data_IF_430061543404
#
_entry.id   IF_430061543404
#
_cell.length_a   1.000
_cell.length_b   1.000
_cell.length_c   1.000
_cell.angle_alpha   90.00
_cell.angle_beta   90.00
_cell.angle_gamma   90.00
#
_symmetry.space_group_name_H-M   'P 1'
#
loop_
_entity.id
_entity.type
_entity.pdbx_description
1 polymer ?
#
# COMPACT_ATOMS: atom_id res chain seq x y z
N UNK A 1 -8.97 -17.49 -16.67
CA UNK A 1 -8.29 -17.59 -15.79
C UNK A 1 -7.03 -16.96 -15.12
N UNK A 2 -7.10 -16.41 -14.17
CA UNK A 2 -6.16 -15.40 -13.40
C UNK A 2 -5.03 -16.10 -12.43
N UNK A 3 -3.85 -16.24 -12.70
CA UNK A 3 -3.04 -16.41 -11.99
C UNK A 3 -2.10 -15.76 -11.33
N UNK A 4 -2.58 -16.14 -9.44
CA UNK A 4 -1.69 -15.40 -8.34
C UNK A 4 -0.87 -16.23 -7.85
N UNK A 5 0.21 -15.34 -7.52
CA UNK A 5 1.59 -15.84 -6.42
C UNK A 5 1.34 -15.02 -5.63
N UNK A 6 0.95 -16.07 -4.56
CA UNK A 6 1.02 -15.65 -2.96
C UNK A 6 2.33 -15.75 -2.22
N UNK A 7 2.70 -14.95 -1.73
CA UNK A 7 4.04 -14.66 -0.82
C UNK A 7 3.69 -14.21 0.45
N UNK A 8 3.07 -15.21 2.06
CA UNK A 8 2.55 -14.67 3.02
C UNK A 8 3.51 -14.00 3.71
N UNK A 9 5.03 -14.06 4.09
CA UNK A 9 6.03 -14.18 4.20
C UNK A 9 5.99 -14.21 5.69
N UNK A 10 6.42 -13.15 6.91
CA UNK A 10 6.72 -12.96 7.93
C UNK A 10 5.76 -12.59 9.58
N UNK A 11 5.84 -13.19 10.53
CA UNK A 11 4.84 -12.37 11.43
C UNK A 11 3.67 -12.58 10.96
N UNK A 12 2.82 -11.65 11.30
CA UNK A 12 1.07 -11.67 11.08
C UNK A 12 1.05 -11.75 9.47
N UNK A 13 2.10 -11.25 8.33
CA UNK A 13 1.82 -11.65 7.09
C UNK A 13 1.04 -12.79 6.77
N UNK A 14 1.96 -14.27 7.68
CA UNK A 14 1.00 -15.27 7.41
C UNK A 14 -0.32 -15.38 7.89
N UNK A 15 -0.43 -15.10 9.19
CA UNK A 15 -1.90 -14.98 9.48
C UNK A 15 -2.94 -14.18 9.07
N UNK A 16 -2.87 -12.83 8.69
CA UNK A 16 -3.68 -12.18 7.83
C UNK A 16 -4.41 -12.59 6.17
N UNK A 17 -2.81 -13.39 6.01
CA UNK A 17 -2.83 -13.56 4.05
C UNK A 17 -3.67 -14.88 3.99
N UNK A 18 -3.74 -15.86 5.32
CA UNK A 18 -4.32 -17.16 5.29
C UNK A 18 -6.17 -16.56 5.54
N UNK A 19 -6.09 -15.39 5.88
CA UNK A 19 -7.66 -15.33 5.98
C UNK A 19 -8.02 -14.31 4.52
N UNK A 20 -7.32 -13.54 4.05
CA UNK A 20 -7.82 -13.06 2.65
C UNK A 20 -7.72 -14.10 1.71
N UNK A 21 -6.89 -15.48 1.62
CA UNK A 21 -6.49 -16.49 1.06
C UNK A 21 -8.22 -16.99 0.93
N UNK A 22 -8.89 -17.50 2.09
CA UNK A 22 -10.14 -18.09 2.82
C UNK A 22 -11.23 -17.46 2.05
N UNK A 23 -11.02 -16.21 2.10
CA UNK A 23 -11.94 -14.72 0.77
C UNK A 23 -11.91 -14.99 -0.57
N UNK A 24 -10.92 -15.38 -0.90
CA UNK A 24 -10.45 -15.59 -2.15
C UNK A 24 -10.90 -17.09 -2.63
N UNK A 25 -10.74 -17.85 -1.90
CA UNK A 25 -11.08 -19.03 -2.46
C UNK A 25 -12.70 -18.86 -2.28
N UNK A 26 -13.67 -18.47 -1.41
CA UNK A 26 -14.71 -18.12 -1.71
C UNK A 26 -15.39 -16.99 -3.02
N UNK A 27 -14.89 -16.36 -2.78
CA UNK A 27 -15.03 -15.24 -4.06
C UNK A 27 -15.21 -16.51 -5.56
N UNK A 28 -14.29 -17.34 -5.70
CA UNK A 28 -14.23 -18.77 -6.67
C UNK A 28 -15.36 -19.03 -6.57
N UNK A 29 -15.67 -19.37 -5.40
CA UNK A 29 -17.04 -19.99 -5.18
C UNK A 29 -18.44 -19.60 -5.96
N UNK A 30 -18.51 -18.56 -5.15
CA UNK A 30 -19.39 -17.54 -5.68
C UNK A 30 -19.55 -16.79 -6.92
N UNK A 31 -18.47 -16.25 -6.84
CA UNK A 31 -18.34 -15.46 -8.46
C UNK A 31 -18.05 -16.09 -10.37
N UNK A 32 -17.62 -17.50 -9.39
CA UNK A 32 -16.58 -18.23 -10.87
C UNK A 32 -15.76 -17.36 -10.95
N UNK A 33 -14.78 -16.77 -10.56
CA UNK A 33 -13.58 -15.87 -10.67
C UNK A 33 -12.11 -16.66 -11.12
N UNK A 34 -11.97 -17.31 -11.13
CA UNK A 34 -11.18 -18.14 -11.99
C UNK A 34 -9.44 -17.94 -11.31
N UNK A 35 -9.82 -17.66 -10.26
CA UNK A 35 -8.26 -17.84 -9.57
C UNK A 35 -7.74 -18.39 -9.49
N UNK A 36 -6.48 -19.04 -9.51
CA UNK A 36 -5.22 -19.29 -9.34
C UNK A 36 -4.46 -19.25 -8.42
N UNK A 37 -4.02 -20.20 -7.85
CA UNK A 37 -2.94 -19.78 -6.62
C UNK A 37 -1.55 -20.22 -6.58
N UNK A 38 -0.51 -19.93 -6.27
CA UNK A 38 0.41 -20.56 -6.08
C UNK A 38 1.40 -19.64 -5.05
N UNK A 39 1.36 -20.32 -3.80
CA UNK A 39 2.02 -20.09 -2.31
C UNK A 39 3.43 -20.57 -2.74
N UNK A 40 4.52 -19.24 -2.29
CA UNK A 40 5.68 -19.50 -1.96
C UNK A 40 5.90 -19.14 -0.56
N UNK A 41 7.19 -19.74 -0.02
CA UNK A 41 7.98 -19.87 1.68
C UNK A 41 8.63 -18.24 1.32
N UNK A 42 8.69 -17.51 0.84
CA UNK A 42 9.18 -16.43 0.55
C UNK A 42 9.73 -15.30 2.03
N UNK A 43 10.45 -15.31 2.65
CA UNK A 43 10.41 -14.94 3.90
C UNK A 43 11.89 -15.06 4.95
N UNK A 44 11.65 -15.08 6.42
CA UNK A 44 12.63 -15.04 7.24
C UNK A 44 13.30 -16.78 6.99
N UNK A 45 12.47 -17.28 7.45
CA UNK A 45 12.47 -18.64 7.97
C UNK A 45 13.15 -18.96 6.34
N UNK A 46 12.86 -19.23 5.41
CA UNK A 46 14.00 -19.65 4.08
C UNK A 46 14.66 -18.63 3.85
N UNK A 47 14.98 -17.33 4.13
CA UNK A 47 16.55 -16.67 4.56
C UNK A 47 17.15 -17.18 5.04
N UNK A 48 17.13 -17.10 6.44
CA UNK A 48 18.17 -18.18 7.58
C UNK A 48 18.43 -18.91 7.19
N UNK A 49 17.54 -19.52 6.90
CA UNK A 49 17.76 -21.47 5.97
C UNK A 49 18.84 -21.95 4.78
N UNK A 50 18.30 -20.63 3.88
CA UNK A 50 19.53 -20.86 2.65
C UNK A 50 20.15 -19.84 2.11
N UNK A 51 20.09 -18.77 3.35
CA UNK A 51 20.33 -17.12 2.62
C UNK A 51 19.79 -16.31 1.61
N UNK A 52 19.09 -16.95 0.93
CA UNK A 52 18.20 -16.91 -0.74
C UNK A 52 16.97 -15.58 -0.02
N UNK A 53 17.18 -14.22 -0.06
CA UNK A 53 15.72 -13.98 -0.10
C UNK A 53 14.83 -14.05 -1.46
N UNK A 54 15.38 -14.32 -2.74
CA UNK A 54 14.35 -13.81 -4.26
C UNK A 54 15.49 -15.34 -4.43
N UNK A 55 15.00 -16.48 -5.30
CA UNK A 55 15.84 -17.10 -6.17
C UNK A 55 15.71 -16.53 -7.26
N UNK A 56 16.60 -16.96 -7.89
CA UNK A 56 17.36 -16.13 -9.56
C UNK A 56 16.10 -16.77 -10.70
N UNK A 57 16.15 -15.64 -11.34
CA UNK A 57 15.25 -15.83 -12.33
C UNK A 57 12.96 -15.47 -11.79
N UNK A 58 13.45 -14.86 -10.23
CA UNK A 58 12.00 -14.81 -9.75
C UNK A 58 10.95 -13.53 -10.55
N UNK A 59 11.35 -12.48 -10.95
CA UNK A 59 11.24 -10.94 -11.56
C UNK A 59 11.02 -11.61 -13.39
N UNK A 60 11.40 -12.62 -13.86
CA UNK A 60 10.56 -12.98 -15.18
C UNK A 60 9.50 -13.77 -15.10
N UNK A 61 9.91 -15.07 -13.73
CA UNK A 61 8.89 -15.96 -13.74
C UNK A 61 7.30 -15.27 -12.83
N UNK A 62 7.41 -13.94 -12.62
CA UNK A 62 6.53 -13.14 -12.03
C UNK A 62 5.71 -12.24 -13.15
N UNK A 63 6.63 -12.02 -14.02
CA UNK A 63 6.02 -11.38 -15.68
C UNK A 63 4.97 -12.28 -16.28
N UNK A 64 5.82 -13.78 -16.20
CA UNK A 64 5.43 -14.56 -17.27
C UNK A 64 4.49 -15.38 -17.02
N UNK A 65 4.11 -15.53 -15.76
CA UNK A 65 3.52 -16.74 -14.76
C UNK A 65 2.70 -16.16 -14.09
N UNK A 66 2.36 -14.98 -13.87
CA UNK A 66 1.53 -14.30 -13.00
C UNK A 66 0.64 -13.34 -13.60
N UNK A 67 -0.52 -12.86 -13.08
CA UNK A 67 -1.18 -12.03 -13.45
C UNK A 67 -1.45 -10.35 -12.31
N UNK A 68 -1.33 -11.29 -11.19
CA UNK A 68 -0.98 -10.61 -10.06
C UNK A 68 -0.09 -11.14 -8.83
N UNK A 69 0.63 -10.79 -7.55
CA UNK A 69 1.16 -11.05 -6.51
C UNK A 69 0.54 -10.44 -5.52
N UNK A 70 -0.46 -11.13 -4.53
CA UNK A 70 -0.29 -11.00 -3.45
C UNK A 70 0.62 -11.34 -2.07
N UNK A 71 0.75 -10.13 -1.66
CA UNK A 71 2.25 -10.24 -0.86
C UNK A 71 1.23 -10.15 0.50
N UNK A 72 1.72 -10.76 1.80
CA UNK A 72 1.44 -10.79 3.26
C UNK A 72 2.12 -9.56 3.61
N UNK A 73 2.87 -9.95 4.53
CA UNK A 73 4.32 -8.63 5.11
C UNK A 73 5.89 -9.66 5.59
N UNK A 74 6.71 -8.74 5.04
CA UNK A 74 8.38 -9.34 6.01
C UNK A 74 8.70 -8.15 6.80
N UNK A 75 9.72 -9.35 7.23
CA UNK A 75 10.45 -8.70 8.66
C UNK A 75 10.78 -9.95 9.89
N UNK A 76 11.60 -9.95 10.26
CA UNK A 76 11.77 -10.50 11.19
C UNK A 76 13.54 -10.29 12.19
N UNK A 77 13.10 -9.69 13.98
CA UNK A 77 14.24 -9.61 14.46
C UNK A 77 15.53 -10.25 14.01
N UNK A 78 15.00 -11.87 14.15
CA UNK A 78 16.43 -12.72 13.74
C UNK A 78 17.50 -12.58 12.50
N UNK A 79 17.15 -12.00 11.56
CA UNK A 79 17.58 -11.08 10.46
C UNK A 79 18.02 -9.69 10.32
N UNK A 80 20.30 -9.92 10.86
CA UNK A 80 20.46 -8.52 11.08
C UNK A 80 19.98 -7.42 10.06
N UNK A 81 19.51 -6.02 10.10
CA UNK A 81 18.97 -5.14 9.37
C UNK A 81 18.02 -5.07 8.20
N UNK A 82 17.11 -6.02 8.64
CA UNK A 82 16.00 -6.31 7.90
C UNK A 82 16.04 -6.86 6.61
N UNK A 83 17.49 -7.25 6.57
CA UNK A 83 17.98 -7.54 4.99
C UNK A 83 17.01 -8.27 4.24
N UNK A 84 16.82 -9.19 4.59
CA UNK A 84 15.42 -9.95 3.89
C UNK A 84 14.67 -9.13 3.24
N UNK A 85 14.17 -8.73 4.41
CA UNK A 85 12.59 -7.64 3.93
C UNK A 85 12.89 -6.96 2.41
N UNK A 86 13.92 -6.15 2.64
CA UNK A 86 14.72 -4.65 1.92
C UNK A 86 14.92 -5.78 0.54
N UNK A 87 15.28 -7.20 -0.09
CA UNK A 87 16.03 -7.83 -0.62
C UNK A 87 14.56 -8.89 -0.98
N UNK A 88 13.34 -8.77 -0.84
CA UNK A 88 12.15 -9.14 -1.07
C UNK A 88 11.63 -7.64 -1.39
N UNK A 89 10.83 -7.59 -0.55
CA UNK A 89 10.08 -6.27 -1.23
C UNK A 89 10.46 -5.02 -2.28
N UNK A 90 11.56 -4.64 -1.89
CA UNK A 90 11.91 -3.62 -2.13
C UNK A 90 12.93 -4.22 -3.61
N UNK A 91 13.25 -5.38 -3.97
CA UNK A 91 13.88 -5.90 -4.78
C UNK A 91 13.04 -5.95 -6.38
N UNK A 92 11.65 -6.88 -5.20
CA UNK A 92 10.71 -6.45 -6.03
C UNK A 92 9.84 -5.35 -6.85
N UNK A 93 9.67 -4.38 -5.81
CA UNK A 93 8.62 -2.87 -6.41
C UNK A 93 10.06 -2.72 -7.37
N UNK A 94 11.48 -2.67 -7.47
CA UNK A 94 12.10 -2.19 -8.58
C UNK A 94 12.33 -2.94 -9.63
N UNK A 95 12.68 -4.41 -9.44
CA UNK A 95 12.69 -5.63 -10.13
C UNK A 95 11.20 -5.45 -11.66
N UNK A 96 10.51 -5.42 -11.04
CA UNK A 96 9.00 -5.19 -12.08
C UNK A 96 8.51 -3.85 -11.72
N UNK A 97 9.37 -2.96 -11.77
CA UNK A 97 8.87 -1.41 -12.11
C UNK A 97 7.65 -1.03 -11.18
N UNK A 98 7.33 -0.94 -10.33
CA UNK A 98 6.05 -1.24 -9.78
C UNK A 98 6.41 0.66 -8.86
N UNK A 99 6.07 1.35 -10.29
CA UNK A 99 6.37 2.65 -9.86
C UNK A 99 5.48 3.33 -9.35
N UNK A 100 4.05 3.13 -9.18
CA UNK A 100 2.72 3.77 -8.70
C UNK A 100 2.49 2.77 -7.15
N UNK A 101 2.75 2.92 -6.12
CA UNK A 101 1.86 2.64 -4.68
C UNK A 101 0.83 3.55 -4.88
N UNK A 102 -0.67 2.86 -4.74
CA UNK A 102 -1.65 3.25 -4.69
C UNK A 102 -2.28 2.94 -3.36
N UNK A 103 -2.66 3.87 -2.32
CA UNK A 103 -3.38 3.66 -1.32
C UNK A 103 -4.51 4.46 -0.85
N UNK A 104 -5.53 3.78 -1.04
CA UNK A 104 -6.81 4.31 -0.91
C UNK A 104 -6.90 4.26 0.99
N UNK A 105 -7.22 5.51 1.07
CA UNK A 105 -7.68 6.04 2.44
C UNK A 105 -9.20 6.37 2.49
N UNK A 106 -10.26 5.28 3.50
CA UNK A 106 -11.57 5.29 3.62
C UNK A 106 -11.94 5.18 5.03
N UNK A 107 -13.22 6.01 5.66
CA UNK A 107 -13.77 5.69 6.65
C UNK A 107 -14.97 4.75 6.75
N UNK A 108 -14.53 3.70 7.34
CA UNK A 108 -16.30 2.77 6.75
C UNK A 108 -17.27 3.10 8.25
N UNK A 109 -16.67 3.80 9.45
CA UNK A 109 -17.23 4.07 10.31
C UNK A 109 -17.37 4.68 11.23
N UNK A 110 -18.01 5.94 11.58
CA UNK A 110 -17.18 7.44 12.42
C UNK A 110 -16.40 7.11 13.59
N UNK A 111 -16.52 5.65 14.43
CA UNK A 111 -15.92 5.00 15.77
C UNK A 111 -14.24 4.98 15.62
N UNK A 112 -13.79 4.62 14.25
CA UNK A 112 -13.24 4.37 13.55
C UNK A 112 -11.61 5.47 13.67
N UNK A 113 -12.40 6.51 13.61
CA UNK A 113 -11.53 7.80 13.13
C UNK A 113 -11.45 8.74 14.54
N UNK A 114 -10.13 8.50 14.58
CA UNK A 114 -9.18 9.88 16.30
C UNK A 114 -10.37 11.24 15.96
N UNK A 115 -10.73 11.94 15.28
CA UNK A 115 -10.90 13.06 14.97
C UNK A 115 -12.70 13.15 15.29
N UNK A 116 -12.86 14.40 16.23
CA UNK A 116 -14.30 14.53 16.81
C UNK A 116 -14.99 15.40 15.68
N UNK A 117 -16.16 14.83 15.37
CA UNK A 117 -16.89 15.46 14.38
C UNK A 117 -16.91 15.05 12.57
N UNK A 118 -15.70 14.04 12.52
CA UNK A 118 -15.44 13.55 11.33
C UNK A 118 -16.25 11.96 11.28
N UNK A 119 -17.06 11.85 10.16
CA UNK A 119 -18.40 10.89 9.72
C UNK A 119 -17.03 10.31 8.16
N UNK A 120 -17.56 9.01 8.05
CA UNK A 120 -17.57 8.15 6.95
C UNK A 120 -17.33 8.81 5.72
N UNK A 121 -18.11 9.95 5.29
CA UNK A 121 -18.28 10.45 4.40
C UNK A 121 -17.23 11.89 3.65
N UNK A 122 -16.46 11.96 5.29
CA UNK A 122 -15.29 13.34 5.00
C UNK A 122 -14.06 12.33 4.76
N UNK A 123 -13.65 11.53 4.94
CA UNK A 123 -12.56 10.33 4.27
C UNK A 123 -12.79 9.61 3.58
N UNK A 124 -12.25 10.00 2.48
CA UNK A 124 -12.81 9.10 1.23
C UNK A 124 -11.23 9.74 -0.34
N UNK A 125 -10.37 9.51 0.24
CA UNK A 125 -8.89 9.98 -0.57
C UNK A 125 -8.41 8.55 -1.08
N UNK A 126 -7.33 8.74 -1.77
CA UNK A 126 -6.42 8.35 -2.52
C UNK A 126 -4.89 8.86 -2.35
N UNK A 127 -4.12 8.67 -1.98
CA UNK A 127 -2.59 8.49 -1.89
C UNK A 127 -2.30 7.76 -3.01
N UNK A 128 -1.42 8.18 -3.85
CA UNK A 128 -0.29 8.14 -5.05
C UNK A 128 1.07 8.33 -4.89
N UNK A 129 1.46 7.08 -4.28
CA UNK A 129 2.42 7.22 -3.83
C UNK A 129 3.82 7.09 -4.92
N UNK A 130 4.97 8.19 -5.21
CA UNK A 130 6.34 7.20 -6.11
C UNK A 130 6.87 5.90 -5.34
N UNK A 131 7.31 5.11 -5.95
CA UNK A 131 7.20 4.21 -5.24
C UNK A 131 8.70 3.21 -5.41
N UNK A 132 9.76 3.99 -6.46
CA UNK A 132 10.97 3.54 -7.32
C UNK A 132 12.00 4.48 -7.76
N UNK A 133 11.80 6.04 -6.71
CA UNK A 133 12.96 6.87 -7.03
C UNK A 133 13.30 7.18 -5.21
N UNK A 134 13.84 8.38 -4.90
CA UNK A 134 13.73 9.33 -4.03
C UNK A 134 14.72 8.52 -2.90
N UNK A 135 14.80 8.34 -1.73
CA UNK A 135 15.93 8.30 -0.67
C UNK A 135 15.96 6.73 -1.19
N UNK A 136 15.04 6.02 -0.90
CA UNK A 136 15.07 4.49 -1.43
C UNK A 136 15.66 4.11 -2.22
N UNK A 137 16.73 4.27 -3.17
CA UNK A 137 17.34 4.52 -4.18
C UNK A 137 18.60 3.86 -3.20
N UNK A 138 18.85 4.17 -2.22
CA UNK A 138 19.91 3.98 -1.15
C UNK A 138 21.33 4.65 -1.62
N UNK A 139 21.79 6.03 -2.60
CA UNK A 139 22.47 6.68 -2.58
C UNK A 139 23.43 7.40 -1.87
N UNK A 140 24.09 7.26 -1.34
CA UNK A 140 24.82 8.00 -0.05
C UNK A 140 26.19 7.09 0.63
N UNK A 141 26.53 7.84 1.28
CA UNK A 141 27.55 7.19 2.19
C UNK A 141 28.65 7.57 3.36
N UNK A 142 29.49 7.06 3.91
CA UNK A 142 29.95 7.57 4.79
C UNK A 142 31.45 7.51 5.09
N UNK A 143 31.79 8.70 5.59
CA UNK A 143 32.97 8.98 5.72
C UNK A 143 33.50 9.02 6.80
N UNK A 144 34.51 8.55 7.73
CA UNK A 144 35.17 8.15 8.69
C UNK A 144 34.24 7.92 10.09
N UNK A 145 33.71 7.13 9.54
CA UNK A 145 32.74 6.18 10.36
C UNK A 145 33.05 5.90 11.62
N UNK A 146 32.63 6.61 13.15
CA UNK A 146 33.42 6.06 14.35
C UNK A 146 34.16 7.01 14.98
N UNK A 147 34.28 8.47 13.99
CA UNK A 147 35.25 9.11 14.99
C UNK A 147 34.25 10.68 14.95
N UNK A 148 34.76 12.02 15.73
CA UNK A 148 34.27 12.48 15.50
C UNK A 148 34.01 13.42 14.33
N UNK A 149 34.58 13.35 13.29
CA UNK A 149 34.67 13.95 12.04
C UNK A 149 33.88 12.95 11.04
N UNK A 150 32.89 12.13 11.57
CA UNK A 150 32.08 11.45 10.52
C UNK A 150 31.24 11.99 9.55
N UNK A 151 30.82 12.12 8.96
CA UNK A 151 30.07 12.41 7.68
C UNK A 151 29.30 11.44 7.01
N UNK A 152 28.25 11.59 7.27
CA UNK A 152 26.97 10.57 6.35
C UNK A 152 26.38 11.13 5.74
N UNK A 153 25.83 10.67 4.44
CA UNK A 153 25.12 11.71 3.30
C UNK A 153 24.06 11.10 2.77
N UNK A 154 22.56 11.26 2.47
CA UNK A 154 21.68 10.44 1.66
C UNK A 154 21.34 10.99 0.57
N UNK A 155 21.42 10.61 -0.74
CA UNK A 155 20.42 11.43 -2.09
C UNK A 155 19.31 10.95 -1.87
N UNK A 156 18.71 12.19 -2.00
CA UNK A 156 17.13 11.90 -3.27
C UNK A 156 17.74 12.04 -4.82
N UNK A 157 17.16 10.78 -5.42
CA UNK A 157 17.15 10.79 -6.89
C UNK A 157 15.46 11.12 -6.85
N UNK A 158 15.59 11.81 -7.98
CA UNK A 158 14.52 12.03 -9.03
C UNK A 158 14.44 12.25 -10.45
N UNK A 159 13.94 11.35 -10.98
CA UNK A 159 14.31 11.52 -12.83
C UNK A 159 13.12 11.88 -13.19
N UNK A 160 13.20 12.64 -14.40
CA UNK A 160 12.11 13.11 -14.89
C UNK A 160 10.87 12.28 -15.90
N UNK A 161 11.56 10.92 -15.70
CA UNK A 161 10.68 9.87 -15.97
C UNK A 161 9.51 9.35 -15.31
N UNK A 162 10.45 9.08 -13.59
CA UNK A 162 10.03 8.78 -12.60
C UNK A 162 8.55 9.62 -12.47
N UNK A 163 9.25 11.12 -11.98
CA UNK A 163 8.48 12.49 -11.82
C UNK A 163 6.75 12.30 -12.33
N UNK A 164 7.38 12.39 -13.76
CA UNK A 164 6.26 12.06 -15.01
C UNK A 164 4.95 11.18 -14.85
N UNK A 165 5.76 9.91 -15.10
CA UNK A 165 4.79 8.96 -14.46
C UNK A 165 4.02 9.06 -13.76
N UNK A 166 4.29 9.41 -12.48
CA UNK A 166 3.68 8.71 -11.14
C UNK A 166 2.46 10.11 -11.57
N UNK A 167 2.83 11.55 -11.82
CA UNK A 167 2.09 12.06 -11.93
C UNK A 167 0.68 11.96 -12.82
N UNK A 168 1.35 12.01 -14.49
CA UNK A 168 0.16 11.10 -14.85
C UNK A 168 -0.64 10.00 -14.31
N UNK A 169 -0.14 9.19 -13.74
CA UNK A 169 -1.16 7.87 -13.20
C UNK A 169 -1.94 8.56 -12.02
N UNK A 170 -1.32 9.80 -11.10
CA UNK A 170 -2.76 10.11 -10.69
C UNK A 170 -3.70 10.93 -10.81
N UNK A 171 -3.27 11.73 -12.17
CA UNK A 171 -4.45 12.07 -12.59
C UNK A 171 -5.66 11.39 -13.60
N UNK A 172 -4.86 9.86 -14.19
CA UNK A 172 -5.60 9.06 -14.98
C UNK A 172 -6.29 8.54 -13.89
N UNK A 173 -5.81 8.01 -12.73
CA UNK A 173 -6.54 7.64 -11.80
C UNK A 173 -7.24 8.44 -11.63
N UNK A 174 -7.74 9.78 -11.00
CA UNK A 174 -8.56 10.34 -10.32
C UNK A 174 -9.67 10.35 -11.50
N UNK A 175 -9.28 9.99 -12.69
CA UNK A 175 -10.59 10.55 -13.98
C UNK A 175 -11.42 9.00 -14.08
N UNK A 176 -10.23 7.93 -14.30
CA UNK A 176 -11.07 6.66 -14.17
C UNK A 176 -11.82 7.10 -13.02
N UNK A 177 -11.48 7.13 -11.62
CA UNK A 177 -12.42 6.84 -10.72
C UNK A 177 -13.22 8.04 -10.50
N UNK A 178 -13.59 8.93 -11.30
CA UNK A 178 -14.70 9.89 -11.21
C UNK A 178 -14.67 11.12 -10.15
N UNK A 179 -12.77 11.21 -10.00
CA UNK A 179 -12.45 12.35 -8.65
C UNK A 179 -12.35 13.39 -9.64
N UNK A 180 -12.29 14.65 -9.15
CA UNK A 180 -12.37 15.81 -9.79
C UNK A 180 -11.48 16.60 -9.27
N UNK A 181 -10.28 16.20 -8.25
CA UNK A 181 -9.25 16.93 -7.30
C UNK A 181 -7.78 16.07 -7.67
N UNK A 182 -6.76 16.55 -7.57
CA UNK A 182 -5.41 15.92 -7.46
C UNK A 182 -4.73 17.55 -7.01
N UNK A 183 -3.93 16.58 -5.63
CA UNK A 183 -3.07 17.58 -4.59
C UNK A 183 -1.99 17.15 -4.99
N UNK A 184 -0.83 17.61 -5.15
CA UNK A 184 -0.03 17.30 -5.64
C UNK A 184 0.86 17.81 -4.18
N UNK A 185 2.15 17.15 -3.11
CA UNK A 185 2.88 17.78 -2.47
C UNK A 185 4.04 17.27 -2.43
N UNK A 186 4.86 18.02 -1.83
CA UNK A 186 6.23 18.02 -1.72
C UNK A 186 6.58 19.16 -0.75
N UNK A 187 8.24 19.41 -0.54
CA UNK A 187 8.98 20.54 0.22
C UNK A 187 9.75 21.29 -0.65
N UNK A 188 8.91 21.90 -2.17
CA UNK A 188 10.08 22.60 -2.64
C UNK A 188 9.95 23.93 -2.60
N UNK A 189 10.34 24.27 -1.03
CA UNK A 189 10.36 25.57 -0.61
C UNK A 189 12.09 25.04 0.42
N UNK A 190 12.09 23.89 0.25
CA UNK A 190 13.56 23.68 0.71
C UNK A 190 14.28 22.71 -0.34
N UNK A 191 13.84 21.73 -0.80
CA UNK A 191 14.44 20.49 -1.93
C UNK A 191 14.22 21.50 -3.14
N UNK A 192 14.68 22.71 -3.55
CA UNK A 192 14.62 23.26 -4.77
C UNK A 192 15.13 22.74 -6.05
N UNK A 193 15.52 21.98 -6.32
CA UNK A 193 16.16 20.90 -7.09
C UNK A 193 15.24 20.19 -7.51
N UNK A 194 14.77 19.42 -6.82
CA UNK A 194 13.52 17.93 -6.85
C UNK A 194 12.56 19.01 -7.06
N UNK A 195 11.95 19.84 -6.54
CA UNK A 195 10.80 20.30 -6.13
C UNK A 195 10.90 20.99 -7.23
N UNK A 196 11.46 22.12 -7.96
CA UNK A 196 11.59 22.30 -9.54
C UNK A 196 10.90 21.46 -10.30
N UNK A 197 11.59 20.42 -10.49
CA UNK A 197 11.20 19.15 -11.26
C UNK A 197 9.80 18.69 -11.28
N UNK A 198 9.06 18.58 -10.31
CA UNK A 198 7.92 18.19 -9.62
C UNK A 198 6.69 19.08 -9.87
N UNK A 199 7.19 20.31 -9.65
CA UNK A 199 6.20 21.89 -10.02
C UNK A 199 6.27 21.67 -11.37
N UNK A 200 7.09 21.57 -12.08
CA UNK A 200 7.18 21.51 -13.44
C UNK A 200 6.07 20.33 -13.91
N UNK A 201 6.48 19.43 -13.89
CA UNK A 201 5.66 17.94 -14.35
C UNK A 201 4.13 17.92 -13.55
N UNK A 202 3.85 18.12 -12.63
CA UNK A 202 2.50 18.94 -11.82
C UNK A 202 1.57 19.95 -12.76
N UNK A 203 2.42 21.03 -13.33
CA UNK A 203 1.71 22.06 -13.75
C UNK A 203 1.77 21.58 -15.47
N UNK A 204 2.75 20.20 -16.35
CA UNK A 204 2.52 20.22 -17.32
C UNK A 204 1.10 19.23 -17.49
N UNK A 205 1.58 18.29 -16.43
CA UNK A 205 0.20 17.51 -16.68
C UNK A 205 -0.90 17.86 -16.60
N UNK A 206 -1.36 18.88 -15.53
CA UNK A 206 -2.55 19.20 -14.88
C UNK A 206 -2.87 20.46 -16.59
N UNK A 207 -2.50 20.63 -17.65
CA UNK A 207 -2.76 21.53 -18.73
C UNK A 207 -3.52 20.46 -19.86
N UNK A 208 -2.68 19.11 -19.51
CA UNK A 208 -3.76 17.91 -19.94
C UNK A 208 -5.10 17.26 -19.73
N UNK A 209 -5.57 17.84 -18.08
CA UNK A 209 -6.35 16.62 -17.81
C UNK A 209 -7.35 18.36 -16.95
N UNK A 210 -7.93 19.22 -18.04
CA UNK A 210 -8.82 20.63 -17.48
C UNK A 210 -9.54 20.29 -16.99
N UNK A 211 -10.26 18.99 -16.46
CA UNK A 211 -11.70 18.98 -16.12
C UNK A 211 -11.08 18.31 -14.65
N UNK A 212 -10.49 18.42 -13.77
CA UNK A 212 -9.56 18.05 -12.99
C UNK A 212 -8.63 19.53 -12.23
N UNK A 213 -9.30 19.49 -10.58
CA UNK A 213 -8.79 20.60 -10.26
C UNK A 213 -7.49 20.47 -9.95
N UNK A 214 -6.67 21.07 -10.15
CA UNK A 214 -5.13 20.95 -9.50
C UNK A 214 -4.07 21.95 -8.32
N UNK A 215 -4.30 21.55 -7.42
CA UNK A 215 -3.48 22.38 -6.32
C UNK A 215 -2.40 21.56 -6.04
N UNK A 216 -1.68 22.75 -5.07
CA UNK A 216 -0.40 22.00 -4.27
C UNK A 216 -0.57 22.26 -2.91
N UNK A 217 0.13 21.74 -2.08
CA UNK A 217 0.64 22.00 -0.92
C UNK A 217 1.97 21.70 -0.21
N UNK A 218 2.89 22.18 0.49
CA UNK A 218 3.62 21.70 1.00
C UNK A 218 3.53 20.58 1.93
N UNK A 219 4.34 19.58 2.54
CA UNK A 219 3.87 18.23 2.99
C UNK A 219 3.39 18.28 4.06
N UNK A 220 4.00 19.75 5.04
CA UNK A 220 3.74 19.96 6.57
C UNK A 220 2.40 20.49 6.08
N UNK A 221 2.10 21.38 5.82
CA UNK A 221 0.75 21.65 5.54
C UNK A 221 -0.39 20.77 4.73
N UNK A 222 -0.08 20.05 3.77
CA UNK A 222 -0.96 18.58 4.04
C UNK A 222 -0.73 18.18 5.13
N UNK A 223 -0.24 18.00 5.78
CA UNK A 223 -0.42 16.55 7.01
C UNK A 223 -1.16 17.25 8.07
N UNK A 224 -1.41 18.81 8.37
CA UNK A 224 -2.00 19.53 8.99
C UNK A 224 -3.50 19.95 8.36
N UNK A 225 -3.70 19.86 6.97
CA UNK A 225 -5.16 19.73 6.80
C UNK A 225 -5.52 18.61 6.46
N UNK A 226 -5.10 17.21 6.53
CA UNK A 226 -5.48 15.88 6.50
C UNK A 226 -6.30 16.04 7.83
N UNK A 227 -5.54 16.43 8.64
CA UNK A 227 -6.22 16.25 10.03
C UNK A 227 -7.38 16.99 10.16
N UNK A 228 -7.52 18.24 9.75
CA UNK A 228 -7.99 19.37 10.01
C UNK A 228 -9.63 19.05 8.67
N UNK A 229 -9.06 18.84 7.74
CA UNK A 229 -10.25 19.11 6.57
C UNK A 229 -9.81 17.73 5.80
N UNK A 230 -9.85 16.61 5.99
CA UNK A 230 -10.21 15.16 5.00
C UNK A 230 -10.79 15.11 3.70
N UNK A 231 -11.73 15.50 4.07
CA UNK A 231 -12.76 16.39 3.12
C UNK A 231 -12.54 16.92 1.80
N UNK A 232 -11.68 17.27 1.85
CA UNK A 232 -10.92 18.13 1.11
C UNK A 232 -10.27 17.78 -0.40
N UNK A 233 -9.54 16.46 0.14
CA UNK A 233 -8.97 15.75 -0.41
C UNK A 233 -9.45 14.31 -1.45
N UNK A 234 -8.95 14.46 -2.35
CA UNK A 234 -9.63 13.23 -3.83
C UNK A 234 -8.29 12.21 -4.04
N UNK A 235 -7.60 12.85 -4.41
CA UNK A 235 -6.01 12.22 -4.55
C UNK A 235 -5.08 13.05 -4.47
N UNK A 236 -4.16 12.43 -3.62
CA UNK A 236 -2.95 13.28 -3.60
C UNK A 236 -1.55 12.26 -3.99
N UNK A 237 -0.59 13.28 -4.67
CA UNK A 237 0.27 12.72 -5.64
C UNK A 237 1.55 13.37 -4.86
N UNK A 238 2.76 12.55 -4.58
CA UNK A 238 3.50 12.73 -3.35
C UNK A 238 4.92 12.08 -4.34
N UNK A 239 6.11 12.30 -3.65
CA UNK A 239 7.54 11.57 -3.91
C UNK A 239 7.36 9.99 -2.47
N UNK A 240 8.41 8.84 -3.38
CA UNK A 240 7.96 7.92 -2.34
C UNK A 240 8.43 8.32 -0.16
N UNK A 241 9.16 8.93 -0.04
CA UNK A 241 9.16 8.99 1.08
C UNK A 241 8.30 9.96 1.70
N UNK A 242 8.05 11.05 1.42
CA UNK A 242 6.63 11.86 1.70
C UNK A 242 5.45 11.19 1.70
N UNK A 243 5.07 10.20 0.76
CA UNK A 243 4.27 9.12 0.36
C UNK A 243 4.02 8.01 1.70
N UNK A 244 5.20 7.59 1.73
CA UNK A 244 5.24 6.67 3.58
C UNK A 244 4.84 7.20 4.42
N UNK A 245 5.25 8.23 4.68
CA UNK A 245 5.00 9.02 5.94
C UNK A 245 3.52 9.54 6.17
N UNK A 246 3.12 10.17 5.13
CA UNK A 246 1.44 10.90 5.19
C UNK A 246 0.12 9.72 4.89
N UNK A 247 0.39 8.54 4.57
CA UNK A 247 -0.35 7.29 4.75
C UNK A 247 -0.17 6.86 5.78
N UNK A 248 0.95 6.71 6.42
CA UNK A 248 0.46 6.38 8.21
C UNK A 248 -0.20 6.99 8.49
N UNK A 249 -0.14 8.87 8.52
CA UNK A 249 -1.08 9.27 9.27
C UNK A 249 -2.78 9.19 8.53
N UNK A 250 -2.16 9.08 7.12
CA UNK A 250 -4.00 8.54 7.05
C UNK A 250 -4.47 7.24 7.16
N UNK A 251 -3.64 6.34 7.47
CA UNK A 251 -3.92 4.89 7.98
C UNK A 251 -5.09 5.10 9.32
N UNK A 252 -4.32 6.03 9.86
CA UNK A 252 -5.12 6.49 11.61
C UNK A 252 -6.39 7.09 11.43
N UNK A 253 -6.57 7.99 10.01
CA UNK A 253 -8.00 8.18 10.13
C UNK A 253 -9.23 7.08 9.81
N UNK A 254 -8.47 6.07 9.33
CA UNK A 254 -9.98 5.21 8.45
C UNK A 254 -9.75 3.99 9.93
N UNK A 255 -9.08 4.34 10.72
CA UNK A 255 -9.15 2.67 11.89
C UNK A 255 -8.14 2.02 11.86
N UNK A 256 -6.90 2.52 11.31
CA UNK A 256 -5.33 2.34 12.13
C UNK A 256 -4.31 1.56 11.12
N UNK A 257 -3.53 0.56 10.68
CA UNK A 257 -2.86 0.34 9.75
C UNK A 257 -3.40 -0.79 9.37
N UNK A 258 -4.30 -1.71 10.41
CA UNK A 258 -4.63 -3.08 9.80
C UNK A 258 -6.15 -3.27 9.28
N UNK A 259 -6.35 -1.50 8.72
CA UNK A 259 -7.36 -1.52 7.94
C UNK A 259 -7.29 -0.97 6.41
N UNK A 260 -5.42 -0.95 6.66
CA UNK A 260 -4.99 -0.11 5.55
C UNK A 260 -5.01 -1.07 3.97
N UNK A 261 -5.03 -0.92 2.96
CA UNK A 261 -5.06 -1.79 1.61
C UNK A 261 -3.82 -0.75 1.17
N UNK A 262 -3.02 -1.53 0.04
CA UNK A 262 -2.01 -0.89 -0.88
C UNK A 262 -1.93 -1.93 -2.03
N UNK A 263 -1.55 -0.81 -3.08
CA UNK A 263 -1.10 -1.57 -4.22
C UNK A 263 -0.15 -0.72 -4.63
N UNK A 264 1.37 -1.63 -5.51
CA UNK A 264 2.21 -1.60 -5.86
C UNK A 264 2.07 -1.52 -7.14
N UNK A 265 1.92 -0.37 -8.09
CA UNK A 265 1.07 -1.20 -9.84
C UNK A 265 2.52 -0.23 -10.60
N UNK A 266 2.29 -1.47 -11.65
CA UNK A 266 2.54 -1.44 -12.78
C UNK A 266 1.40 -1.68 -13.67
N UNK A 267 1.07 0.24 -14.56
CA UNK A 267 -0.15 -0.65 -15.36
C UNK A 267 0.03 -1.73 -16.43
N UNK A 268 1.26 -1.74 -16.68
CA UNK A 268 1.71 -2.56 -18.45
C UNK A 268 2.16 -3.86 -17.86
N UNK A 269 2.34 -4.49 -16.51
CA UNK A 269 2.87 -5.83 -16.38
C UNK A 269 2.26 -5.82 -15.07
N UNK A 270 2.58 -7.23 -14.30
CA UNK A 270 2.26 -7.67 -12.95
C UNK A 270 2.39 -6.63 -11.98
N UNK A 271 1.38 -6.68 -10.87
CA UNK A 271 1.28 -5.57 -10.13
C UNK A 271 1.17 -6.71 -8.20
N UNK A 272 1.59 -5.91 -7.35
CA UNK A 272 1.71 -6.43 -6.29
C UNK A 272 0.67 -5.76 -5.13
N UNK A 273 0.06 -6.38 -4.85
CA UNK A 273 -0.65 -5.64 -3.86
C UNK A 273 -0.24 -6.47 -1.94
N UNK A 274 0.13 -5.42 -1.20
CA UNK A 274 -0.08 -5.58 -0.21
C UNK A 274 -0.45 -5.16 1.25
N UNK A 275 -1.09 -5.54 2.30
CA UNK A 275 -1.34 -4.95 3.69
C UNK A 275 -0.53 -3.14 3.91
N UNK A 276 -0.91 -2.17 4.05
CA UNK A 276 0.41 -0.91 4.63
C UNK A 276 1.31 -1.68 5.79
N UNK A 277 0.28 -2.81 6.70
CA UNK A 277 1.20 -2.47 8.19
C UNK A 277 2.46 -3.85 7.85
N UNK A 278 3.39 -3.65 8.94
CA UNK A 278 4.35 -4.89 8.73
C UNK A 278 4.44 -6.03 9.21
N UNK A 279 4.89 -6.87 9.71
CA UNK A 279 5.02 -8.18 9.73
C UNK A 279 4.41 -8.42 11.26
N UNK A 280 4.81 -7.27 12.43
CA UNK A 280 4.56 -7.38 13.89
C UNK A 280 4.81 -8.57 14.37
N UNK A 281 5.89 -9.17 14.82
CA UNK A 281 6.44 -10.01 15.52
C UNK A 281 5.56 -10.39 16.57
N UNK A 282 5.50 -9.64 17.57
CA UNK A 282 4.86 -9.89 18.54
C UNK A 282 3.22 -10.57 18.82
N UNK A 283 3.10 -9.86 17.25
CA UNK A 283 1.49 -10.43 17.29
C UNK A 283 0.98 -11.78 16.43
N UNK A 284 2.45 -12.41 16.37
CA UNK A 284 2.22 -13.62 15.29
C UNK A 284 1.71 -14.55 16.10
N UNK A 285 0.82 -15.29 15.15
CA UNK A 285 -0.05 -16.45 15.77
C UNK A 285 -0.64 -16.72 16.76
N UNK A 286 -0.81 -15.17 17.56
CA UNK A 286 -1.58 -15.05 18.95
C UNK A 286 -3.08 -14.91 18.61
N UNK A 287 -3.36 -14.59 16.89
CA UNK A 287 -4.98 -14.68 16.70
C UNK A 287 -5.50 -12.86 17.36
N UNK A 288 -4.98 -12.50 17.00
CA UNK A 288 -4.83 -10.71 17.12
C UNK A 288 -4.73 -9.77 16.36
N UNK A 289 -4.13 -9.77 15.57
CA UNK A 289 -4.01 -9.71 14.23
C UNK A 289 -5.20 -9.21 13.16
N UNK A 290 -5.53 -8.07 13.02
CA UNK A 290 -6.88 -7.61 12.23
C UNK A 290 -6.22 -7.89 10.84
N UNK A 291 -7.19 -8.80 9.87
CA UNK A 291 -7.09 -9.31 8.62
C UNK A 291 -7.44 -8.16 7.89
N UNK A 292 -8.52 -6.85 7.83
CA UNK A 292 -9.17 -6.60 6.98
C UNK A 292 -8.57 -6.11 6.00
N UNK A 293 -7.47 -5.01 6.60
CA UNK A 293 -6.49 -4.35 5.51
C UNK A 293 -5.92 -5.32 4.47
N UNK A 294 -5.64 -6.79 4.96
CA UNK A 294 -5.32 -8.10 3.83
C UNK A 294 -6.56 -8.15 2.82
N UNK A 295 -7.90 -8.56 3.75
CA UNK A 295 -9.17 -9.09 2.77
C UNK A 295 -9.17 -7.71 1.72
N UNK A 296 -8.92 -6.55 2.32
CA UNK A 296 -9.17 -5.14 1.44
C UNK A 296 -8.10 -5.00 0.45
N UNK A 297 -6.97 -5.56 0.74
CA UNK A 297 -5.97 -5.61 -0.34
C UNK A 297 -6.31 -6.98 -1.66
N UNK A 298 -6.92 -7.95 -0.96
CA UNK A 298 -7.49 -8.63 -1.97
C UNK A 298 -8.72 -8.27 -2.74
N UNK A 299 -9.57 -7.33 -2.11
CA UNK A 299 -10.23 -6.42 -3.08
C UNK A 299 -10.04 -5.66 -4.05
N UNK A 300 -8.74 -4.96 -3.76
CA UNK A 300 -8.21 -4.31 -4.36
C UNK A 300 -7.68 -4.65 -6.09
N UNK A 301 -6.87 -5.86 -5.18
CA UNK A 301 -6.27 -6.75 -6.60
C UNK A 301 -7.55 -7.33 -7.34
N UNK A 302 -8.74 -7.51 -7.09
CA UNK A 302 -9.49 -8.29 -7.52
C UNK A 302 -10.03 -7.18 -8.78
N UNK A 303 -10.31 -6.15 -8.05
CA UNK A 303 -10.75 -4.65 -8.98
C UNK A 303 -9.75 -4.39 -10.39
N UNK A 304 -8.63 -4.69 -9.77
CA UNK A 304 -7.10 -4.72 -10.72
C UNK A 304 -7.48 -4.92 -11.87
N UNK A 305 -7.70 -6.71 -11.46
CA UNK A 305 -7.73 -7.49 -12.09
C UNK A 305 -9.30 -7.68 -12.57
N UNK A 306 -10.04 -6.98 -13.33
CA UNK A 306 -11.26 -6.32 -13.69
C UNK A 306 -12.54 -7.06 -12.96
N UNK A 307 -12.02 -7.70 -12.01
CA UNK A 307 -13.22 -8.55 -11.49
C UNK A 307 -13.96 -7.76 -9.90
N UNK A 308 -14.57 -6.74 -10.67
CA UNK A 308 -15.18 -5.58 -9.75
C UNK A 308 -16.35 -6.09 -9.53
N UNK A 309 -17.16 -6.98 -9.32
CA UNK A 309 -18.57 -6.94 -9.01
C UNK A 309 -17.98 -8.04 -7.30
N UNK A 310 -17.33 -8.93 -7.83
CA UNK A 310 -16.42 -9.73 -6.39
C UNK A 310 -15.43 -8.60 -5.50
N UNK A 311 -14.63 -7.96 -5.83
CA UNK A 311 -14.11 -6.66 -5.19
C UNK A 311 -15.06 -5.82 -4.74
N UNK A 312 -16.44 -5.59 -4.71
CA UNK A 312 -17.46 -4.56 -4.05
C UNK A 312 -18.12 -5.62 -3.11
N UNK A 313 -17.93 -7.06 -3.71
CA UNK A 313 -18.84 -7.69 -2.44
C UNK A 313 -18.08 -7.88 -1.24
N UNK A 314 -16.59 -7.78 -1.32
CA UNK A 314 -15.65 -8.29 -0.55
C UNK A 314 -15.60 -6.69 0.34
N UNK A 315 -15.38 -5.74 -0.29
CA UNK A 315 -15.53 -4.54 0.38
C UNK A 315 -16.65 -4.42 1.09
N UNK A 316 -17.48 -4.78 0.98
CA UNK A 316 -18.83 -4.72 1.49
C UNK A 316 -19.09 -5.39 2.55
N UNK A 317 -18.52 -6.74 2.70
CA UNK A 317 -18.79 -7.83 3.69
C UNK A 317 -17.85 -6.96 4.60
N UNK A 318 -16.47 -6.13 4.78
CA UNK A 318 -15.83 -5.95 5.74
C UNK A 318 -16.54 -4.84 6.23
N UNK A 319 -17.24 -3.90 5.05
CA UNK A 319 -17.81 -2.78 5.54
C UNK A 319 -19.11 -3.04 6.99
N UNK A 320 -19.90 -3.93 6.21
CA UNK A 320 -21.02 -4.94 7.01
C UNK A 320 -20.41 -5.40 8.33
N UNK A 321 -19.42 -6.37 8.50
CA UNK A 321 -18.45 -6.39 9.78
C UNK A 321 -18.26 -5.59 10.89
N UNK A 322 -17.80 -4.28 10.11
CA UNK A 322 -17.02 -2.68 10.91
C UNK A 322 -18.21 -2.18 11.18
N UNK A 323 -19.49 -2.17 11.02
CA UNK A 323 -20.94 -1.47 11.56
C UNK A 323 -21.34 -2.53 12.04
N UNK A 324 -21.43 -3.57 12.20
CA UNK A 324 -21.64 -4.38 13.24
C UNK A 324 -20.91 -4.77 14.46
N UNK A 325 -19.80 -4.34 14.51
CA UNK A 325 -19.12 -4.57 15.52
C UNK A 325 -17.88 -5.85 15.69
N UNK A 326 -18.25 -6.62 14.74
CA UNK A 326 -17.52 -7.21 14.28
C UNK A 326 -16.11 -7.35 13.81
N UNK A 327 -15.20 -7.23 14.42
CA UNK A 327 -13.69 -6.47 14.46
C UNK A 327 -12.84 -6.96 15.69
N UNK A 328 -11.53 -6.85 15.43
CA UNK A 328 -10.46 -6.98 16.41
C UNK A 328 -10.35 -5.64 17.39
N UNK A 329 -9.82 -6.18 18.67
CA UNK A 329 -9.57 -5.49 19.76
C UNK A 329 -8.79 -3.94 19.15
N UNK A 330 -8.03 -4.24 18.16
CA UNK A 330 -7.51 -2.17 17.32
C UNK A 330 -8.02 -1.34 16.97
N UNK A 331 -9.56 -2.27 16.33
CA UNK A 331 -10.64 -1.19 15.82
C UNK A 331 -12.20 -1.50 16.78
N UNK A 332 -11.54 -1.43 17.78
CA UNK A 332 -12.98 -1.48 19.32
C UNK A 332 -13.55 -2.40 18.55
N UNK A 333 -13.52 -3.71 18.07
CA UNK A 333 -13.66 -5.25 18.26
C UNK A 333 -13.49 -5.78 19.43
N UNK A 334 -13.89 -7.02 19.57
CA UNK A 334 -13.81 -8.09 20.41
C UNK A 334 -13.13 -9.93 20.11
N UNK A 335 -13.00 -9.87 18.49
CA UNK A 335 -12.94 -10.95 17.70
C UNK A 335 -11.36 -11.63 17.52
N UNK A 336 -11.35 -12.26 17.69
CA UNK A 336 -9.79 -11.95 16.67
C UNK A 336 -9.40 -12.63 15.37
N UNK A 337 -8.26 -12.89 15.10
CA UNK A 337 -8.07 -12.92 13.51
C UNK A 337 -9.02 -13.73 12.64
N UNK A 338 -9.27 -14.81 13.01
CA UNK A 338 -10.20 -16.26 12.30
C UNK A 338 -11.60 -15.69 12.32
N UNK A 339 -11.75 -15.16 13.93
CA UNK A 339 -13.20 -15.12 13.76
C UNK A 339 -13.50 -13.51 13.11
N UNK A 340 -12.80 -12.71 12.67
CA UNK A 340 -12.82 -11.83 11.89
C UNK A 340 -13.12 -12.30 10.28
N UNK A 341 -11.84 -13.17 9.83
CA UNK A 341 -12.32 -13.94 8.99
C UNK A 341 -13.71 -14.82 9.07
N UNK A 342 -13.90 -15.59 9.30
CA UNK A 342 -15.58 -16.19 9.11
C UNK A 342 -16.38 -14.94 9.09
N UNK A 343 -16.63 -14.01 9.81
CA UNK A 343 -17.66 -12.88 9.93
C UNK A 343 -17.70 -12.30 8.85
N UNK A 344 -16.48 -12.05 7.82
CA UNK A 344 -16.29 -11.95 6.46
C UNK A 344 -17.33 -12.94 5.25
N UNK A 345 -16.32 -14.15 5.99
CA UNK A 345 -17.02 -14.91 4.83
C UNK A 345 -18.07 -15.56 4.54
N UNK A 346 -19.03 -14.96 6.33
CA UNK A 346 -20.64 -15.13 6.33
C UNK A 346 -21.53 -13.99 5.75
N UNK A 347 -20.90 -12.91 4.97
CA UNK A 347 -21.02 -12.17 4.07
C UNK A 347 -21.33 -12.24 2.71
N UNK A 348 -20.37 -13.20 2.45
CA UNK A 348 -20.10 -13.44 0.77
C UNK A 348 -21.15 -14.25 0.61
#
# INVERSE_FOLDING_TARGET
MKRIAVIPGDGIGIDVTRESMRVLRRVNEVFGAGLEFTEFDWGAEKYLKEGIALPPGAFDMFRKDFDAILFGAVGDPRVPDQKHAAEILLALRFGLDLYANVRPVRLFHERLCPLKGVGAADVNFTVVRENTEGAYVNSGGVFKKGTLDEVANQVEVHTRKGVDRIIEYAFDYARRNGKTKVCMSDKSNVMGYAGDLWQRCFKAAAARYPEIQSSHLYIDALCLLMVRQPKDFQVIVTNNMFGDIVTDLAAALQGGLGMAASGNINPNAVSLFEPVHGSSPPLAGKNLANPMGSILTAAMMLEHLGLNDAAHAVENAVIACVNEGKTTQDVGGTLGTREVGDAVLGKL
#
